data_IF_323687107379
#
_entry.id   IF_323687107379
#
_cell.length_a   1.000
_cell.length_b   1.000
_cell.length_c   1.000
_cell.angle_alpha   90.00
_cell.angle_beta   90.00
_cell.angle_gamma   90.00
#
_symmetry.space_group_name_H-M   'P 1'
#
loop_
_entity.id
_entity.type
_entity.pdbx_description
1 polymer ?
#
# COMPACT_ATOMS: atom_id res chain seq x y z
N UNK A 1 18.29 -8.60 21.63
CA UNK A 1 19.69 -9.34 21.67
C UNK A 1 20.22 -10.55 20.76
N UNK A 2 21.01 -10.16 20.24
CA UNK A 2 22.26 -10.79 19.18
C UNK A 2 22.19 -9.71 18.17
N UNK A 3 23.09 -8.78 18.05
CA UNK A 3 23.34 -7.70 17.04
C UNK A 3 24.64 -8.59 16.55
N UNK A 4 24.39 -8.95 15.17
CA UNK A 4 25.11 -10.16 14.60
C UNK A 4 26.31 -8.14 13.83
N UNK A 5 26.81 -8.35 13.67
CA UNK A 5 28.24 -7.25 13.27
C UNK A 5 27.87 -7.34 11.59
N UNK A 6 27.55 -6.23 10.70
CA UNK A 6 27.55 -6.74 9.61
C UNK A 6 28.86 -6.85 8.72
N UNK A 7 29.17 -8.14 7.64
CA UNK A 7 30.79 -8.44 7.38
C UNK A 7 31.33 -7.03 7.11
N UNK A 8 31.74 -6.10 7.42
CA UNK A 8 32.83 -4.96 6.67
C UNK A 8 33.19 -5.50 5.31
N UNK A 9 32.30 -4.28 4.41
CA UNK A 9 33.44 -4.61 2.60
C UNK A 9 35.06 -4.60 2.57
N UNK A 10 35.71 -5.94 3.08
CA UNK A 10 37.03 -6.32 2.78
C UNK A 10 37.13 -7.37 2.43
N UNK A 11 37.94 -7.76 1.84
CA UNK A 11 38.48 -9.15 1.26
C UNK A 11 36.96 -9.98 0.36
N UNK A 12 36.89 -9.25 -0.99
CA UNK A 12 36.94 -10.41 -2.20
C UNK A 12 37.93 -9.81 -3.14
N UNK A 13 39.08 -10.26 -3.40
CA UNK A 13 39.56 -10.03 -4.48
C UNK A 13 39.05 -10.49 -5.92
N UNK A 14 37.93 -10.92 -6.28
CA UNK A 14 37.41 -11.05 -7.15
C UNK A 14 37.09 -10.31 -8.37
N UNK A 15 37.57 -10.63 -9.57
CA UNK A 15 36.92 -9.79 -10.75
C UNK A 15 35.45 -9.35 -11.00
N UNK A 16 34.75 -8.51 -10.78
CA UNK A 16 33.58 -8.29 -11.09
C UNK A 16 33.07 -9.10 -12.04
N UNK A 17 31.83 -10.25 -12.00
CA UNK A 17 31.70 -11.15 -12.95
C UNK A 17 31.56 -10.04 -14.06
N UNK A 18 31.61 -11.00 -15.30
CA UNK A 18 32.01 -10.69 -16.41
C UNK A 18 29.96 -10.02 -16.92
N UNK A 19 29.82 -8.97 -17.39
CA UNK A 19 28.25 -8.79 -17.70
C UNK A 19 27.80 -9.55 -18.54
N UNK A 20 26.38 -10.28 -18.81
CA UNK A 20 26.09 -11.39 -19.52
C UNK A 20 24.98 -10.37 -20.25
N UNK A 21 25.17 -9.98 -21.58
CA UNK A 21 24.30 -9.89 -22.33
C UNK A 21 23.81 -8.08 -22.11
N UNK A 22 22.25 -7.60 -22.73
CA UNK A 22 21.98 -5.80 -22.91
C UNK A 22 21.52 -5.38 -21.32
N UNK A 23 20.50 -6.69 -20.68
CA UNK A 23 20.19 -6.33 -19.73
C UNK A 23 20.41 -6.59 -18.63
N UNK A 24 21.72 -7.34 -18.19
CA UNK A 24 22.52 -7.62 -17.18
C UNK A 24 23.45 -6.19 -17.22
N UNK A 25 23.95 -5.71 -18.26
CA UNK A 25 24.57 -4.57 -18.07
C UNK A 25 23.72 -2.71 -17.80
N UNK A 26 22.48 -3.07 -18.54
CA UNK A 26 21.65 -1.70 -18.13
C UNK A 26 20.91 -1.93 -16.47
N UNK A 27 20.52 -2.84 -15.57
CA UNK A 27 20.48 -3.52 -14.56
C UNK A 27 21.48 -3.46 -13.79
N UNK A 28 22.80 -4.00 -13.97
CA UNK A 28 23.69 -4.26 -13.12
C UNK A 28 23.23 -5.47 -12.59
N UNK A 29 23.04 -6.52 -13.14
CA UNK A 29 22.42 -7.63 -12.66
C UNK A 29 23.72 -8.38 -11.52
N UNK A 30 24.84 -9.01 -12.49
CA UNK A 30 25.57 -9.43 -12.03
C UNK A 30 26.09 -8.79 -11.39
N UNK A 31 26.77 -7.67 -11.34
CA UNK A 31 27.58 -6.52 -10.26
C UNK A 31 26.82 -6.34 -9.14
N UNK A 32 25.34 -6.96 -8.96
CA UNK A 32 24.62 -6.83 -7.58
C UNK A 32 24.69 -8.16 -6.73
N UNK A 33 25.42 -9.08 -7.68
CA UNK A 33 25.03 -10.74 -7.09
C UNK A 33 24.21 -11.38 -7.48
N UNK A 34 23.44 -10.94 -8.15
CA UNK A 34 22.53 -11.49 -8.68
C UNK A 34 22.33 -12.26 -9.43
N UNK A 35 21.18 -13.18 -10.46
CA UNK A 35 21.20 -13.74 -11.67
C UNK A 35 19.53 -13.44 -12.43
N UNK A 36 19.42 -13.72 -13.44
CA UNK A 36 18.23 -13.17 -14.17
C UNK A 36 17.10 -13.95 -13.66
N UNK A 37 17.54 -15.90 -13.28
CA UNK A 37 16.53 -16.53 -13.11
C UNK A 37 16.00 -16.25 -11.62
N UNK A 38 17.14 -15.53 -10.93
CA UNK A 38 16.75 -15.23 -9.15
C UNK A 38 15.71 -13.86 -9.09
N UNK A 39 16.25 -12.50 -10.41
CA UNK A 39 15.32 -11.78 -10.35
C UNK A 39 13.87 -11.81 -10.62
N UNK A 40 13.62 -12.79 -11.52
CA UNK A 40 12.23 -13.53 -12.02
C UNK A 40 11.81 -14.03 -10.76
N UNK A 41 12.25 -14.71 -10.39
CA UNK A 41 11.84 -15.47 -9.09
C UNK A 41 11.39 -14.44 -7.62
N UNK A 42 12.06 -13.40 -7.71
CA UNK A 42 12.05 -12.56 -6.59
C UNK A 42 10.71 -11.21 -7.24
N UNK A 43 10.81 -11.10 -8.73
CA UNK A 43 9.57 -10.37 -8.64
C UNK A 43 8.21 -11.32 -8.81
N UNK A 44 8.15 -11.95 -8.91
CA UNK A 44 7.12 -13.16 -8.91
C UNK A 44 6.26 -13.25 -7.41
N UNK A 45 7.60 -13.27 -6.41
CA UNK A 45 7.43 -13.62 -5.48
C UNK A 45 6.59 -12.11 -4.41
N UNK A 46 7.65 -11.17 -5.04
CA UNK A 46 7.21 -9.65 -4.42
C UNK A 46 5.36 -9.41 -5.15
N UNK A 47 5.56 -9.74 -6.09
CA UNK A 47 3.93 -9.51 -6.45
C UNK A 47 3.11 -10.36 -5.81
N UNK A 48 2.79 -11.84 -5.39
CA UNK A 48 2.88 -12.22 -4.78
C UNK A 48 1.91 -11.90 -3.29
N UNK A 49 3.14 -11.37 -2.86
CA UNK A 49 2.92 -10.38 -1.60
C UNK A 49 1.90 -9.40 -1.55
N UNK A 50 2.12 -8.46 -2.60
CA UNK A 50 1.41 -7.38 -3.08
C UNK A 50 0.19 -7.44 -3.43
N UNK A 51 -0.29 -8.71 -4.00
CA UNK A 51 -2.05 -8.47 -4.77
C UNK A 51 -2.76 -9.16 -3.61
N UNK A 52 -2.70 -9.15 -2.58
CA UNK A 52 -4.04 -8.57 -1.74
C UNK A 52 -4.36 -7.34 -1.89
N UNK A 53 -3.91 -6.23 -1.75
CA UNK A 53 -4.24 -5.08 -2.33
C UNK A 53 -5.19 -4.85 -3.34
N UNK A 54 -5.17 -5.35 -4.66
CA UNK A 54 -6.21 -5.88 -5.60
C UNK A 54 -7.85 -6.28 -4.86
N UNK A 55 -7.63 -6.63 -3.51
CA UNK A 55 -9.15 -6.80 -3.23
C UNK A 55 -9.19 -5.80 -2.32
N UNK A 56 -8.51 -5.87 -1.20
CA UNK A 56 -8.37 -4.70 -0.42
C UNK A 56 -9.03 -3.39 -0.60
N UNK A 57 -7.94 -2.65 -1.74
CA UNK A 57 -8.54 -1.47 -1.72
C UNK A 57 -9.65 -1.26 -2.74
N UNK A 58 -10.51 -1.71 -3.38
CA UNK A 58 -11.70 -1.59 -3.94
C UNK A 58 -12.70 -2.03 -2.73
N UNK A 59 -12.53 -2.90 -2.23
CA UNK A 59 -13.79 -3.62 -1.08
C UNK A 59 -13.36 -1.62 -0.06
N UNK A 60 -12.47 -1.24 0.24
CA UNK A 60 -12.81 0.14 0.81
C UNK A 60 -13.17 1.27 0.05
N UNK A 61 -12.97 1.27 -0.88
CA UNK A 61 -13.55 2.16 -1.85
C UNK A 61 -15.29 2.22 -2.04
N UNK A 62 -15.21 0.63 -2.32
CA UNK A 62 -16.81 0.37 -2.75
C UNK A 62 -17.32 1.31 -1.93
N UNK A 63 -17.13 0.56 -0.27
CA UNK A 63 -17.81 0.95 0.45
C UNK A 63 -18.36 2.85 0.70
N UNK A 64 -17.43 3.17 0.21
CA UNK A 64 -17.15 5.30 0.03
C UNK A 64 -18.07 5.29 -1.39
N UNK A 65 -18.55 4.51 -2.50
CA UNK A 65 -19.63 4.84 -3.11
C UNK A 65 -18.61 4.76 -4.60
N UNK A 66 -17.49 4.20 -4.57
CA UNK A 66 -17.05 3.93 -5.94
C UNK A 66 -17.39 2.66 -6.48
N UNK A 67 -16.96 2.60 -7.93
CA UNK A 67 -17.20 1.55 -8.56
C UNK A 67 -15.55 0.41 -8.57
N UNK A 68 -16.21 -0.21 -7.65
CA UNK A 68 -15.04 -1.64 -7.65
C UNK A 68 -14.09 -1.67 -8.79
N UNK A 69 -14.92 -1.91 -9.48
CA UNK A 69 -14.29 -2.82 -10.81
C UNK A 69 -13.54 -1.84 -11.55
N UNK A 70 -13.67 -0.32 -11.29
CA UNK A 70 -13.02 0.80 -12.06
C UNK A 70 -11.52 0.83 -11.43
N UNK A 71 -12.24 0.83 -9.61
CA UNK A 71 -10.70 0.97 -8.64
C UNK A 71 -10.35 -0.28 -8.56
N UNK A 72 -10.01 -1.46 -8.92
CA UNK A 72 -9.70 -2.68 -9.75
C UNK A 72 -8.75 -2.65 -10.32
N UNK A 73 -9.08 -1.97 -11.87
CA UNK A 73 -8.22 -1.69 -12.63
C UNK A 73 -7.23 -0.49 -12.80
N UNK A 74 -7.96 0.39 -12.00
CA UNK A 74 -7.02 1.84 -11.42
C UNK A 74 -5.93 1.15 -11.11
N UNK A 75 -6.04 0.57 -9.80
CA UNK A 75 -5.35 -0.06 -8.68
C UNK A 75 -4.10 -1.08 -9.07
N UNK A 76 -4.49 -1.46 -10.26
CA UNK A 76 -3.32 -2.75 -11.35
C UNK A 76 -2.57 -2.20 -12.36
N UNK A 77 -3.17 -1.04 -13.27
CA UNK A 77 -2.69 -0.16 -13.98
C UNK A 77 -1.50 1.12 -13.22
N UNK A 78 -2.07 1.72 -12.09
CA UNK A 78 -0.93 2.89 -11.29
C UNK A 78 -0.02 1.75 -10.65
N UNK A 79 0.02 0.40 -10.01
CA UNK A 79 0.72 -0.01 -9.33
C UNK A 79 1.93 -0.41 -10.29
N UNK A 80 0.83 -1.00 -11.50
CA UNK A 80 2.21 -1.57 -13.14
C UNK A 80 3.02 -0.47 -13.41
N UNK A 81 2.46 0.33 -13.72
CA UNK A 81 3.23 1.61 -14.05
C UNK A 81 4.24 2.21 -13.48
N UNK A 82 3.98 2.51 -11.74
CA UNK A 82 4.94 3.10 -10.99
C UNK A 82 5.93 1.95 -10.88
N UNK A 83 5.34 0.54 -10.42
CA UNK A 83 6.91 -0.36 -10.76
C UNK A 83 8.01 -0.47 -11.91
N UNK A 84 6.68 -0.16 -12.59
CA UNK A 84 7.82 -0.28 -14.07
C UNK A 84 8.73 1.34 -13.98
N UNK A 85 8.04 2.29 -13.65
CA UNK A 85 8.73 3.67 -13.61
C UNK A 85 10.24 3.57 -12.44
N UNK A 86 9.98 2.60 -10.83
CA UNK A 86 10.93 2.60 -10.66
C UNK A 86 12.03 1.65 -10.62
N UNK A 87 11.76 0.55 -11.51
CA UNK A 87 12.35 -0.54 -12.58
C UNK A 87 13.20 0.55 -13.82
N UNK A 88 12.75 1.06 -14.40
CA UNK A 88 13.09 1.30 -15.61
C UNK A 88 14.26 3.22 -15.26
N UNK A 89 13.30 3.95 -14.38
CA UNK A 89 14.11 4.89 -14.62
C UNK A 89 14.91 5.41 -13.10
N UNK A 90 14.35 4.86 -12.15
CA UNK A 90 14.99 4.85 -10.54
C UNK A 90 16.07 3.91 -10.22
N UNK A 91 15.55 2.75 -11.44
CA UNK A 91 16.75 1.63 -11.48
C UNK A 91 16.98 1.25 -10.02
N UNK A 92 16.22 1.02 -9.43
CA UNK A 92 15.95 -0.01 -7.98
C UNK A 92 15.10 -1.05 -8.10
N UNK A 93 15.01 -2.16 -7.20
CA UNK A 93 14.58 -3.42 -7.10
C UNK A 93 13.09 -2.88 -6.63
N UNK A 94 12.63 -2.17 -6.41
CA UNK A 94 11.72 -1.80 -5.39
C UNK A 94 10.30 -1.97 -6.16
N UNK A 95 9.16 -2.57 -6.06
CA UNK A 95 7.86 -2.48 -6.46
C UNK A 95 7.24 -1.30 -5.61
N UNK A 96 6.40 -0.61 -6.33
CA UNK A 96 5.67 0.53 -5.79
C UNK A 96 4.19 -0.35 -6.30
N UNK A 97 3.23 0.27 -4.88
CA UNK A 97 1.91 0.07 -4.63
C UNK A 97 0.84 0.70 -3.93
N UNK A 98 -0.52 0.66 -4.31
CA UNK A 98 -1.24 1.56 -3.64
C UNK A 98 -1.10 1.82 -2.06
N UNK A 99 -1.21 3.06 -1.31
CA UNK A 99 -1.00 3.07 -0.19
C UNK A 99 -2.22 3.00 0.86
N UNK A 100 -2.16 1.86 1.46
CA UNK A 100 -4.08 1.37 1.94
C UNK A 100 -4.11 2.29 3.45
N UNK A 101 -2.88 3.09 4.32
CA UNK A 101 -3.51 4.36 4.55
C UNK A 101 -4.05 5.11 4.30
N UNK A 102 -3.39 6.22 3.18
CA UNK A 102 -4.42 6.73 2.68
C UNK A 102 -5.54 6.93 1.88
N UNK A 103 -5.49 5.21 1.35
CA UNK A 103 -6.84 4.61 0.93
C UNK A 103 -8.02 4.99 2.12
N UNK A 104 -8.06 4.43 3.34
CA UNK A 104 -8.63 3.88 4.43
C UNK A 104 -9.20 5.42 4.81
N UNK A 105 -8.12 6.47 4.82
CA UNK A 105 -8.18 8.00 5.41
C UNK A 105 -9.22 8.42 4.08
N UNK A 106 -9.15 8.04 3.20
CA UNK A 106 -10.06 8.73 2.36
C UNK A 106 -11.75 8.23 2.21
N UNK A 107 -11.66 6.71 2.24
CA UNK A 107 -12.64 6.60 2.57
C UNK A 107 -13.52 6.49 4.01
N UNK A 108 -12.76 6.03 4.79
CA UNK A 108 -13.60 6.47 6.55
C UNK A 108 -13.77 7.87 6.56
N UNK A 109 -12.35 8.19 6.52
CA UNK A 109 -12.14 9.23 7.10
C UNK A 109 -13.00 10.96 6.67
N UNK A 110 -13.15 10.98 4.66
CA UNK A 110 -13.26 11.70 4.24
C UNK A 110 -14.77 11.36 3.81
N UNK A 111 -15.01 10.36 2.81
CA UNK A 111 -16.30 10.27 1.82
C UNK A 111 -17.29 10.05 3.58
N UNK A 112 -16.69 9.01 4.21
CA UNK A 112 -18.19 8.51 5.02
C UNK A 112 -18.24 9.05 6.10
N UNK A 113 -16.78 9.83 6.54
CA UNK A 113 -16.87 10.45 7.95
C UNK A 113 -17.22 11.83 7.88
N UNK A 114 -16.60 12.42 6.62
CA UNK A 114 -17.28 14.23 6.70
C UNK A 114 -18.04 14.29 5.37
N UNK A 115 -18.53 13.20 4.92
CA UNK A 115 -20.10 12.87 4.10
C UNK A 115 -19.40 14.00 2.42
N UNK A 116 -17.96 13.77 2.28
CA UNK A 116 -17.75 14.68 0.91
C UNK A 116 -18.52 13.38 -0.65
N UNK A 117 -18.51 13.83 -1.22
CA UNK A 117 -18.63 13.31 -2.56
C UNK A 117 -17.25 12.65 -2.91
N UNK A 118 -17.23 11.51 -3.86
CA UNK A 118 -16.81 10.69 -4.12
C UNK A 118 -15.96 11.63 -5.54
N UNK A 119 -15.84 12.46 -6.19
CA UNK A 119 -15.66 13.57 -6.76
C UNK A 119 -14.86 14.58 -5.77
N UNK A 120 -15.30 15.48 -4.97
CA UNK A 120 -14.44 15.80 -3.84
C UNK A 120 -13.28 15.14 -3.35
N UNK A 121 -13.66 14.25 -3.10
CA UNK A 121 -12.28 13.26 -2.37
C UNK A 121 -11.36 12.98 -3.57
N UNK A 122 -11.65 12.76 -4.93
CA UNK A 122 -10.65 12.69 -6.06
C UNK A 122 -10.06 13.88 -5.86
N UNK A 123 -10.93 14.65 -5.70
CA UNK A 123 -10.07 16.02 -6.03
C UNK A 123 -9.10 16.85 -4.93
N UNK A 124 -9.52 16.09 -3.76
CA UNK A 124 -8.63 16.46 -2.73
C UNK A 124 -6.74 15.26 -3.01
N UNK A 125 -7.80 14.12 -3.13
CA UNK A 125 -6.03 13.19 -3.56
C UNK A 125 -5.44 13.81 -4.97
N UNK A 126 -5.66 14.14 -5.49
CA UNK A 126 -5.56 15.03 -6.87
C UNK A 126 -4.40 16.45 -6.15
N UNK A 127 -5.03 17.37 -5.38
CA UNK A 127 -4.63 18.21 -4.97
C UNK A 127 -2.77 17.89 -4.12
N UNK A 128 -3.42 16.93 -3.07
CA UNK A 128 -2.17 16.04 -2.31
C UNK A 128 -1.47 15.34 -3.20
N UNK A 129 -1.40 14.98 -4.58
CA UNK A 129 -0.62 14.43 -5.12
C UNK A 129 0.44 15.76 -6.22
N UNK A 130 0.15 16.68 -6.03
CA UNK A 130 0.36 17.27 -6.71
C UNK A 130 1.41 18.28 -5.78
N UNK A 131 0.64 18.76 -4.37
CA UNK A 131 1.73 19.22 -3.47
C UNK A 131 2.53 18.20 -2.72
N UNK A 132 2.72 17.12 -3.35
CA UNK A 132 3.20 15.77 -2.57
C UNK A 132 4.44 16.04 -3.29
N UNK A 133 4.27 15.80 -4.90
CA UNK A 133 5.25 15.96 -5.92
C UNK A 133 6.23 17.37 -6.11
N UNK A 134 5.37 18.36 -5.79
CA UNK A 134 6.01 19.63 -5.58
C UNK A 134 7.35 19.54 -4.06
N UNK A 135 7.08 18.87 -3.13
CA UNK A 135 7.57 19.18 -2.03
C UNK A 135 8.58 17.83 -2.56
N UNK A 136 8.44 16.94 -3.18
CA UNK A 136 9.29 15.78 -3.46
C UNK A 136 10.87 15.99 -4.37
N UNK A 137 10.34 16.93 -5.39
CA UNK A 137 11.35 17.42 -6.43
C UNK A 137 12.02 18.99 -5.69
N UNK A 138 10.86 19.76 -5.16
CA UNK A 138 12.02 20.86 -4.46
C UNK A 138 12.99 20.39 -3.00
N UNK A 139 13.05 18.79 -3.20
CA UNK A 139 14.06 18.43 -2.08
C UNK A 139 13.21 18.61 -0.25
N UNK A 140 12.42 19.34 -0.61
CA UNK A 140 11.81 18.77 0.78
C UNK A 140 11.36 17.90 1.82
N UNK A 141 10.79 16.80 0.93
CA UNK A 141 11.00 15.53 1.64
C UNK A 141 12.24 14.89 1.56
N UNK A 142 13.34 14.90 1.58
CA UNK A 142 14.37 14.82 2.17
C UNK A 142 14.71 16.01 3.36
N UNK A 143 14.36 16.66 3.37
CA UNK A 143 14.84 17.77 4.65
C UNK A 143 13.65 17.22 5.42
N UNK A 144 12.62 17.02 5.44
CA UNK A 144 11.44 16.35 6.27
C UNK A 144 12.00 14.83 7.07
N UNK A 145 12.95 13.92 6.41
CA UNK A 145 12.91 13.21 6.43
C UNK A 145 14.88 12.70 7.65
N UNK A 146 15.94 13.82 7.13
CA UNK A 146 16.10 14.36 8.11
C UNK A 146 16.17 14.68 9.62
N UNK A 147 15.06 15.72 9.40
CA UNK A 147 14.77 16.43 10.80
C UNK A 147 13.26 15.52 11.96
N UNK A 148 12.94 14.28 11.11
CA UNK A 148 11.74 13.98 11.68
C UNK A 148 12.08 13.12 13.03
N UNK A 149 11.84 12.92 14.12
CA UNK A 149 12.54 12.81 14.97
C UNK A 149 11.53 11.35 15.40
N UNK A 150 12.56 10.21 15.31
CA UNK A 150 12.27 8.64 15.01
C UNK A 150 10.50 8.38 15.66
N UNK A 151 11.02 8.78 17.37
CA UNK A 151 9.03 8.67 17.81
C UNK A 151 8.16 9.68 17.13
N UNK A 152 7.92 10.34 16.46
CA UNK A 152 6.84 10.62 15.51
C UNK A 152 6.45 10.10 14.42
N UNK A 153 7.91 9.20 13.65
CA UNK A 153 7.42 8.58 12.64
C UNK A 153 7.04 7.13 12.88
N UNK A 154 7.75 6.52 14.27
CA UNK A 154 6.71 5.61 14.88
C UNK A 154 5.67 5.19 15.25
N UNK A 155 5.20 6.87 16.32
CA UNK A 155 3.76 7.16 16.40
C UNK A 155 2.84 6.95 14.86
N UNK A 156 2.98 7.79 14.03
CA UNK A 156 2.47 7.65 12.73
C UNK A 156 2.19 6.61 12.40
N UNK A 157 3.21 5.59 12.11
CA UNK A 157 2.66 4.29 11.72
C UNK A 157 1.82 3.39 12.72
N UNK A 158 2.25 3.48 13.82
CA UNK A 158 1.26 2.51 14.69
C UNK A 158 -0.51 3.43 14.71
N UNK A 159 -0.58 4.78 14.85
CA UNK A 159 -1.27 5.04 14.86
C UNK A 159 -2.73 4.75 13.64
N UNK A 160 -1.26 4.68 12.43
CA UNK A 160 -2.41 4.16 11.03
C UNK A 160 -3.12 2.75 11.17
N UNK A 161 -1.98 2.02 12.07
CA UNK A 161 -2.40 0.43 11.77
C UNK A 161 -3.37 0.26 12.77
N UNK A 162 -3.42 1.24 14.16
CA UNK A 162 -4.61 0.84 15.04
C UNK A 162 -6.09 1.40 14.27
N UNK A 163 -5.94 2.65 13.81
CA UNK A 163 -7.22 2.69 12.94
C UNK A 163 -7.44 1.71 11.98
N UNK A 164 -6.47 1.52 10.97
CA UNK A 164 -6.90 0.17 10.20
C UNK A 164 -7.85 -0.85 10.76
N UNK A 165 -6.76 -1.46 12.27
CA UNK A 165 -7.79 -2.12 13.01
C UNK A 165 -9.00 -2.21 13.30
N UNK A 166 -9.38 -1.30 13.94
CA UNK A 166 -10.57 -0.46 14.21
C UNK A 166 -11.57 -0.60 13.35
N UNK A 167 -11.26 -0.16 12.01
CA UNK A 167 -11.74 -0.30 11.06
C UNK A 167 -12.55 -1.65 10.66
N UNK A 168 -11.02 -2.64 10.68
CA UNK A 168 -11.42 -3.86 10.04
C UNK A 168 -12.03 -4.24 11.10
N UNK A 169 -11.80 -4.53 12.41
CA UNK A 169 -12.81 -5.02 13.28
C UNK A 169 -14.09 -4.75 13.54
N UNK A 170 -14.51 -3.81 12.79
CA UNK A 170 -15.96 -2.61 12.57
C UNK A 170 -16.36 -3.33 11.57
N UNK A 171 -15.79 -3.80 10.26
CA UNK A 171 -16.39 -4.36 9.50
C UNK A 171 -17.03 -5.80 9.42
N UNK A 172 -16.25 -6.69 10.10
CA UNK A 172 -16.31 -7.92 10.69
C UNK A 172 -17.67 -8.19 11.70
N UNK A 173 -17.42 -7.17 12.42
CA UNK A 173 -18.64 -7.10 13.77
C UNK A 173 -17.95 -7.36 14.76
N UNK A 174 -16.85 -7.80 15.09
CA UNK A 174 -16.15 -7.86 16.44
C UNK A 174 -16.24 -6.39 17.26
N UNK A 175 -15.98 -5.18 16.70
CA UNK A 175 -16.18 -3.64 17.27
C UNK A 175 -17.44 -3.14 16.92
N UNK A 176 -18.45 -3.00 17.61
CA UNK A 176 -19.51 -2.20 17.39
C UNK A 176 -19.97 -0.69 17.29
N UNK A 177 -20.53 -0.08 17.10
CA UNK A 177 -20.64 1.19 17.52
C UNK A 177 -21.57 1.09 19.26
N UNK A 178 -21.22 1.67 19.80
CA UNK A 178 -21.75 1.67 21.02
C UNK A 178 -23.25 2.53 21.07
N UNK A 179 -23.88 2.24 20.99
CA UNK A 179 -25.47 2.70 21.27
C UNK A 179 -26.33 3.75 22.98
N UNK A 180 -25.28 2.67 23.71
CA UNK A 180 -25.48 3.25 25.11
C UNK A 180 -24.67 4.72 25.85
N UNK A 181 -25.28 5.45 27.15
CA UNK A 181 -24.43 6.39 27.39
C UNK A 181 -22.74 6.61 27.85
N UNK A 182 -21.97 5.48 27.20
CA UNK A 182 -21.01 4.55 27.43
C UNK A 182 -19.71 5.03 26.39
N UNK A 183 -18.59 4.11 26.45
CA UNK A 183 -17.80 4.48 25.41
C UNK A 183 -18.19 4.16 24.05
N UNK A 184 -17.62 4.91 22.98
CA UNK A 184 -18.21 4.65 21.77
C UNK A 184 -18.25 4.07 21.18
N UNK A 185 -17.40 2.53 21.02
CA UNK A 185 -17.65 0.99 21.16
C UNK A 185 -17.79 0.32 21.97
N UNK A 186 -17.92 -1.11 21.46
CA UNK A 186 -18.76 -2.05 21.91
C UNK A 186 -18.33 -3.32 21.82
N UNK A 187 -18.13 -4.32 22.10
CA UNK A 187 -17.98 -5.43 21.75
C UNK A 187 -19.32 -6.38 21.01
N UNK A 188 -19.05 -6.73 19.81
CA UNK A 188 -20.09 -7.18 18.56
C UNK A 188 -19.63 -8.80 19.17
N UNK A 189 -20.48 -9.84 18.45
CA UNK A 189 -20.92 -10.91 18.23
C UNK A 189 -20.12 -11.45 18.21
N UNK A 190 -19.09 -12.21 18.84
CA UNK A 190 -17.35 -13.07 18.87
C UNK A 190 -17.69 -13.92 18.09
N UNK A 191 -18.75 -14.77 18.39
CA UNK A 191 -19.50 -15.80 17.75
C UNK A 191 -19.80 -16.11 16.35
N UNK A 192 -19.96 -14.80 15.94
CA UNK A 192 -20.89 -14.53 14.77
C UNK A 192 -19.15 -15.43 13.36
N UNK A 193 -19.99 -16.18 12.54
CA UNK A 193 -18.85 -16.68 11.67
C UNK A 193 -18.06 -15.66 10.66
N UNK A 194 -18.20 -14.66 10.57
CA UNK A 194 -17.49 -13.34 9.84
C UNK A 194 -16.55 -12.83 11.06
N UNK A 195 -16.48 -12.78 12.08
CA UNK A 195 -15.52 -12.73 12.90
C UNK A 195 -14.87 -13.68 13.32
N UNK A 196 -14.89 -14.68 13.89
CA UNK A 196 -14.35 -16.35 13.80
C UNK A 196 -13.36 -16.74 12.88
N UNK A 197 -14.18 -16.48 11.01
CA UNK A 197 -13.15 -16.26 9.96
C UNK A 197 -12.05 -15.44 10.25
N UNK A 198 -12.24 -14.42 10.81
CA UNK A 198 -11.17 -12.95 10.68
C UNK A 198 -10.03 -13.61 11.80
N UNK A 199 -10.52 -13.98 12.87
CA UNK A 199 -9.37 -14.39 13.93
C UNK A 199 -8.58 -15.73 13.65
N UNK A 200 -9.36 -16.60 13.30
CA UNK A 200 -8.68 -17.50 12.36
C UNK A 200 -7.85 -17.13 11.19
N UNK A 201 -8.25 -16.43 10.55
CA UNK A 201 -7.10 -16.07 9.18
C UNK A 201 -6.10 -15.66 9.67
N UNK A 202 -6.13 -14.37 10.64
CA UNK A 202 -4.98 -13.73 10.96
C UNK A 202 -4.16 -14.59 11.68
N UNK A 203 -4.59 -15.71 12.86
CA UNK A 203 -3.61 -16.78 13.09
C UNK A 203 -3.10 -17.38 12.23
N UNK A 204 -3.62 -17.81 11.00
CA UNK A 204 -3.39 -18.20 9.80
C UNK A 204 -1.95 -17.75 9.41
N UNK A 205 -2.41 -16.14 9.23
CA UNK A 205 -1.41 -15.11 8.54
C UNK A 205 0.16 -15.14 9.23
N UNK A 206 0.07 -14.97 10.33
CA UNK A 206 1.29 -15.34 11.23
C UNK A 206 1.64 -16.51 11.51
N UNK A 207 1.03 -17.33 11.29
CA UNK A 207 1.65 -19.18 11.07
C UNK A 207 2.29 -19.30 9.51
N UNK A 208 2.12 -18.27 8.43
CA UNK A 208 2.34 -18.30 7.45
C UNK A 208 3.62 -17.32 7.06
N UNK A 209 3.33 -16.07 7.35
CA UNK A 209 4.53 -15.69 7.82
C UNK A 209 5.43 -15.68 8.56
N UNK A 210 5.40 -16.39 9.57
CA UNK A 210 6.91 -16.73 10.60
C UNK A 210 7.46 -18.02 9.74
N UNK A 211 6.68 -18.82 9.53
CA UNK A 211 7.34 -19.96 8.14
C UNK A 211 8.09 -19.49 6.49
N UNK A 212 7.60 -17.64 6.50
CA UNK A 212 8.34 -17.56 5.57
C UNK A 212 7.73 -17.78 3.74
N UNK A 213 6.37 -17.82 3.82
CA UNK A 213 5.55 -18.06 2.99
C UNK A 213 5.52 -17.37 2.06
N UNK A 214 5.78 -17.31 0.57
CA UNK A 214 5.71 -16.30 -0.63
C UNK A 214 4.11 -16.22 -0.38
N UNK A 215 3.33 -14.90 -0.25
CA UNK A 215 1.82 -14.62 -0.37
C UNK A 215 1.14 -15.61 0.43
N UNK A 216 1.66 -15.04 1.82
CA UNK A 216 0.93 -16.17 2.83
C UNK A 216 -0.16 -15.63 3.14
N UNK A 217 -0.71 -14.34 2.93
CA UNK A 217 -1.67 -13.42 2.92
C UNK A 217 -2.31 -13.94 1.92
N UNK A 218 -2.44 -13.88 1.06
CA UNK A 218 -3.16 -14.42 -0.36
C UNK A 218 -3.79 -15.55 -0.07
N UNK A 219 -2.69 -16.67 0.01
CA UNK A 219 -3.33 -18.15 0.74
C UNK A 219 -4.38 -18.46 1.50
N UNK A 220 -4.43 -16.88 2.16
CA UNK A 220 -5.30 -17.29 3.37
C UNK A 220 -6.56 -16.30 2.84
N UNK A 221 -6.85 -15.25 1.93
CA UNK A 221 -7.48 -14.94 1.58
C UNK A 221 -8.24 -15.82 0.72
N UNK A 222 -7.73 -16.51 -0.43
CA UNK A 222 -8.16 -17.44 -1.12
C UNK A 222 -8.79 -18.44 0.08
N UNK A 223 -8.23 -19.15 0.75
CA UNK A 223 -8.45 -20.10 2.01
C UNK A 223 -10.10 -19.91 2.52
N UNK A 224 -9.98 -18.50 3.05
CA UNK A 224 -11.44 -17.72 3.78
C UNK A 224 -12.31 -17.67 3.02
N UNK A 225 -12.32 -17.32 1.56
CA UNK A 225 -13.54 -16.56 0.78
C UNK A 225 -13.65 -18.16 -0.18
N UNK A 226 -12.76 -19.42 0.06
CA UNK A 226 -13.46 -20.10 -0.73
C UNK A 226 -14.32 -21.40 0.41
N UNK A 227 -14.08 -21.05 2.04
CA UNK A 227 -15.15 -21.30 2.90
C UNK A 227 -15.89 -20.48 2.88
N UNK A 228 -15.64 -19.15 3.00
CA UNK A 228 -17.21 -18.50 3.00
C UNK A 228 -18.30 -18.35 1.82
N UNK A 229 -17.22 -18.80 0.27
CA UNK A 229 -18.39 -19.33 -1.01
C UNK A 229 -19.35 -20.61 -0.19
N UNK A 230 -18.58 -21.87 0.37
CA UNK A 230 -19.31 -23.07 0.59
C UNK A 230 -20.07 -22.92 2.05
N UNK A 231 -20.05 -22.00 2.72
CA UNK A 231 -20.49 -22.09 4.07
C UNK A 231 -21.51 -20.90 4.03
N UNK A 232 -21.46 -19.95 3.55
CA UNK A 232 -22.00 -18.69 3.91
C UNK A 232 -22.65 -18.40 2.68
N UNK A 233 -24.46 -18.52 2.96
CA UNK A 233 -25.28 -18.56 1.68
C UNK A 233 -25.48 -16.93 1.32
N UNK A 234 -24.62 -15.92 1.82
CA UNK A 234 -24.22 -14.34 1.02
C UNK A 234 -23.27 -14.50 0.27
N UNK A 235 -22.48 -15.24 -0.31
CA UNK A 235 -21.87 -15.44 -1.30
C UNK A 235 -21.77 -16.05 -1.95
N UNK A 236 -22.51 -15.55 -3.06
CA UNK A 236 -22.75 -15.64 -4.48
C UNK A 236 -21.44 -15.93 -5.30
N UNK A 237 -21.16 -16.76 -5.80
CA UNK A 237 -20.60 -16.67 -7.06
C UNK A 237 -20.74 -16.11 -8.57
N UNK A 238 -20.47 -15.09 -8.87
CA UNK A 238 -21.35 -14.46 -10.31
C UNK A 238 -20.58 -14.54 -11.51
N UNK A 239 -19.11 -15.74 -11.38
CA UNK A 239 -18.82 -15.98 -12.88
C UNK A 239 -17.20 -16.36 -12.59
N UNK A 240 -16.36 -16.71 -13.49
CA UNK A 240 -15.12 -17.32 -13.74
C UNK A 240 -14.34 -15.69 -14.60
N UNK A 241 -14.94 -15.36 -15.43
CA UNK A 241 -14.63 -14.47 -15.61
C UNK A 241 -15.53 -13.14 -16.11
N UNK A 242 -15.18 -11.68 -15.46
CA UNK A 242 -15.80 -10.72 -15.20
C UNK A 242 -15.09 -10.19 -16.47
N UNK A 243 -15.23 -9.48 -17.32
CA UNK A 243 -14.86 -7.92 -18.77
C UNK A 243 -14.85 -7.00 -17.37
N UNK A 244 -13.48 -6.25 -17.22
CA UNK A 244 -13.20 -4.96 -16.34
C UNK A 244 -13.69 -3.99 -17.05
N UNK A 245 -15.23 -3.58 -16.62
CA UNK A 245 -15.64 -2.06 -16.98
C UNK A 245 -15.44 -0.99 -16.60
N UNK A 246 -14.54 0.06 -17.27
CA UNK A 246 -14.46 1.34 -16.22
C UNK A 246 -16.13 2.15 -15.94
N UNK A 247 -17.27 1.10 -16.24
CA UNK A 247 -17.96 1.76 -15.99
C UNK A 247 -19.10 0.87 -15.79
N UNK A 248 -19.63 0.38 -14.79
CA UNK A 248 -20.69 -0.21 -14.16
C UNK A 248 -21.88 0.12 -14.55
N UNK A 249 -23.37 -0.20 -14.93
CA UNK A 249 -24.64 0.25 -15.15
C UNK A 249 -24.96 0.73 -13.47
N UNK A 250 -24.74 1.98 -13.69
CA UNK A 250 -25.62 2.60 -12.36
C UNK A 250 -24.39 3.52 -11.52
N UNK A 251 -23.49 3.29 -12.22
CA UNK A 251 -22.60 4.35 -11.53
C UNK A 251 -21.64 5.27 -12.67
N UNK A 252 -21.62 6.63 -12.10
CA UNK A 252 -21.23 7.29 -12.97
C UNK A 252 -19.61 7.36 -13.30
N UNK A 253 -18.93 7.30 -14.66
CA UNK A 253 -17.78 7.21 -14.52
C UNK A 253 -16.93 8.13 -13.80
N UNK A 254 -16.11 7.89 -13.05
CA UNK A 254 -15.37 8.90 -12.28
C UNK A 254 -14.10 9.71 -12.79
N UNK A 255 -13.98 8.91 -14.00
CA UNK A 255 -12.79 9.21 -15.01
C UNK A 255 -12.98 10.57 -15.43
N UNK A 256 -12.15 11.17 -14.87
CA UNK A 256 -12.28 12.77 -15.33
C UNK A 256 -13.42 13.54 -14.28
N UNK A 257 -13.79 12.58 -13.23
CA UNK A 257 -15.15 13.37 -12.60
C UNK A 257 -14.62 14.27 -11.24
N UNK A 258 -13.08 14.56 -11.02
CA UNK A 258 -12.56 15.38 -9.44
C UNK A 258 -13.21 16.49 -9.41
N UNK A 259 -13.58 17.05 -8.51
CA UNK A 259 -13.68 18.32 -8.01
C UNK A 259 -12.54 19.16 -7.27
N UNK A 260 -12.02 19.47 -7.99
CA UNK A 260 -10.71 20.45 -7.57
C UNK A 260 -11.20 21.80 -7.06
N UNK A 261 -12.68 22.43 -7.40
CA UNK A 261 -12.97 23.40 -6.75
C UNK A 261 -13.66 22.88 -5.51
N UNK A 262 -14.25 21.88 -5.00
CA UNK A 262 -14.89 21.41 -4.07
C UNK A 262 -13.68 21.13 -3.31
N UNK A 263 -12.27 20.74 -3.56
CA UNK A 263 -11.36 20.10 -2.48
C UNK A 263 -10.40 21.57 -2.29
N UNK A 264 -10.67 22.92 -2.85
CA UNK A 264 -9.99 24.13 -2.51
C UNK A 264 -10.91 24.93 -1.00
N UNK A 265 -12.24 24.43 -1.39
CA UNK A 265 -12.73 24.89 0.01
C UNK A 265 -12.96 24.76 1.10
N UNK A 266 -12.44 25.55 1.95
CA UNK A 266 -12.26 25.52 3.04
C UNK A 266 -12.32 24.51 4.39
N UNK A 267 -13.54 23.74 4.41
CA UNK A 267 -13.77 22.44 4.75
C UNK A 267 -13.03 21.91 4.25
N UNK A 268 -12.41 21.50 3.23
CA UNK A 268 -11.95 20.40 2.73
C UNK A 268 -10.22 20.55 2.91
N UNK A 269 -9.51 21.41 3.02
CA UNK A 269 -8.39 22.02 2.87
C UNK A 269 -7.28 21.57 4.03
N UNK A 270 -8.20 21.02 5.06
CA UNK A 270 -7.50 20.72 6.70
C UNK A 270 -7.56 19.22 6.08
N UNK A 271 -8.04 18.66 5.87
CA UNK A 271 -8.05 17.35 5.38
C UNK A 271 -7.47 16.65 4.01
N UNK A 272 -7.04 17.86 3.15
CA UNK A 272 -5.69 18.00 1.95
C UNK A 272 -4.61 18.18 2.82
N UNK A 273 -4.01 18.72 3.72
CA UNK A 273 -2.96 18.93 4.46
C UNK A 273 -3.05 17.70 4.92
N UNK A 274 -3.55 17.15 6.22
CA UNK A 274 -2.99 15.45 6.27
C UNK A 274 -3.38 14.79 5.35
N UNK A 275 -3.90 14.86 4.36
CA UNK A 275 -3.21 13.91 3.41
C UNK A 275 -1.84 13.88 3.08
N UNK A 276 -1.65 15.26 3.18
CA UNK A 276 -0.22 15.48 2.36
C UNK A 276 1.18 14.93 3.32
N UNK A 277 0.62 15.00 4.68
CA UNK A 277 1.25 14.94 6.17
C UNK A 277 1.44 13.66 5.92
N UNK A 278 0.42 13.08 6.09
CA UNK A 278 -0.02 11.32 5.79
C UNK A 278 1.07 10.44 4.65
N UNK A 279 1.11 10.98 3.33
CA UNK A 279 1.83 11.16 2.67
C UNK A 279 3.30 11.10 2.13
N UNK A 280 3.30 11.75 3.13
CA UNK A 280 5.00 12.60 3.47
C UNK A 280 5.29 11.44 4.47
N UNK A 281 4.65 11.17 5.36
CA UNK A 281 5.62 10.05 6.47
C UNK A 281 5.26 8.45 5.82
N UNK A 282 4.00 8.49 5.59
CA UNK A 282 3.80 6.89 4.84
C UNK A 282 5.21 6.16 3.72
N UNK A 283 5.28 7.38 2.85
CA UNK A 283 5.84 6.82 0.99
C UNK A 283 7.36 7.13 1.67
N UNK A 284 7.83 8.21 2.89
CA UNK A 284 8.78 8.68 2.83
C UNK A 284 9.33 7.12 4.21
N UNK A 285 9.11 6.62 5.22
CA UNK A 285 9.23 5.56 6.37
C UNK A 285 8.81 4.48 5.70
N UNK A 286 8.54 4.19 4.63
CA UNK A 286 8.34 2.39 4.18
C UNK A 286 9.65 2.87 2.64
N UNK A 287 9.91 3.70 1.88
CA UNK A 287 11.17 3.63 0.74
C UNK A 287 12.47 3.79 1.72
N UNK A 288 12.45 4.26 2.61
CA UNK A 288 13.75 3.83 3.47
C UNK A 288 13.93 2.84 4.17
N UNK A 289 12.72 1.89 4.87
CA UNK A 289 12.83 0.35 5.65
C UNK A 289 12.91 -0.12 4.03
N UNK A 290 12.32 -0.67 2.84
CA UNK A 290 12.89 -1.02 2.00
C UNK A 290 13.92 -0.72 1.22
N UNK A 291 14.56 0.09 1.28
CA UNK A 291 15.60 0.38 0.43
C UNK A 291 16.55 -0.42 1.83
N UNK A 292 16.60 -0.14 2.71
CA UNK A 292 17.53 -0.87 3.78
C UNK A 292 17.24 -2.53 3.96
N UNK A 293 16.45 -2.79 3.24
CA UNK A 293 16.55 -4.42 3.56
C UNK A 293 16.54 -4.90 1.99
N UNK A 294 16.90 -4.20 0.65
CA UNK A 294 16.98 -4.15 -0.28
C UNK A 294 18.35 -4.30 -0.51
N UNK A 295 19.49 -3.87 0.70
CA UNK A 295 20.91 -2.98 0.52
C UNK A 295 21.28 -2.16 -0.48
N UNK A 296 20.12 -1.28 -0.58
CA UNK A 296 20.10 0.16 -1.72
C UNK A 296 20.31 1.24 -0.53
N UNK A 297 21.39 1.20 0.66
CA UNK A 297 21.39 2.35 1.40
C UNK A 297 23.30 2.46 1.02
N UNK A 298 23.77 3.93 0.76
CA UNK A 298 25.04 4.23 0.51
C UNK A 298 25.35 4.17 2.59
N UNK A 299 26.50 4.37 2.55
CA UNK A 299 27.57 4.12 3.73
C UNK A 299 27.15 5.65 5.00
N UNK A 300 25.76 6.34 4.43
CA UNK A 300 25.37 7.68 5.10
C UNK A 300 24.45 7.59 5.03
N UNK A 301 23.12 6.11 5.11
CA UNK A 301 22.13 5.84 5.22
C UNK A 301 21.10 6.93 3.49
N UNK A 302 21.96 6.87 2.74
CA UNK A 302 21.18 7.80 1.74
C UNK A 302 20.97 6.19 0.80
N UNK A 303 19.68 6.33 -0.25
CA UNK A 303 19.12 5.77 -1.06
C UNK A 303 19.84 5.79 -2.43
N UNK A 304 20.32 4.78 -2.65
CA UNK A 304 20.92 4.97 -4.34
C UNK A 304 19.85 5.68 -4.81
N UNK A 305 20.21 6.71 -6.03
CA UNK A 305 19.33 7.13 -6.74
C UNK A 305 17.76 8.11 -5.84
N UNK A 306 17.80 8.03 -5.07
CA UNK A 306 17.36 8.65 -3.92
C UNK A 306 16.33 9.43 -4.70
N UNK A 307 16.88 10.36 -5.35
CA UNK A 307 15.72 11.74 -5.71
C UNK A 307 14.83 11.32 -6.78
N UNK A 308 15.11 10.22 -7.81
CA UNK A 308 14.25 9.55 -8.92
C UNK A 308 13.65 8.62 -8.14
N UNK A 309 14.06 7.87 -7.65
CA UNK A 309 13.04 6.96 -6.63
C UNK A 309 11.51 7.79 -5.69
N UNK A 310 12.16 8.43 -5.06
CA UNK A 310 11.45 9.53 -4.56
C UNK A 310 10.19 10.59 -5.51
N UNK A 311 10.98 10.61 -6.43
CA UNK A 311 9.83 11.70 -7.89
C UNK A 311 9.29 10.37 -8.61
N UNK A 312 9.34 9.27 -8.72
CA UNK A 312 8.72 7.86 -9.31
C UNK A 312 7.86 7.75 -8.25
N UNK A 313 7.79 7.53 -6.74
CA UNK A 313 7.33 7.27 -5.98
C UNK A 313 5.75 8.58 -5.89
N UNK A 314 6.46 9.67 -6.34
CA UNK A 314 4.94 11.03 -6.12
C UNK A 314 4.49 11.01 -7.52
N UNK A 315 4.51 10.85 -9.01
CA UNK A 315 3.85 10.32 -9.77
C UNK A 315 3.07 9.25 -10.10
#
# INVERSE_FOLDING_TARGET
MIEQPYPSVADTDAAPPTAQGKIDQYFQISARGSTQRREVVAGITTFMAMVYAVFVVPGMLGKAGFDTSAVFVAVCLTTAFGSLLMGLWAKLPIAIGCAISLTAFMAFGLVLGQHLSPAVALGAVFLMGVVFTAISVTGVRTWILRNLPAGVAHGAGIGIGLFLLLIASNEVGLVIKNPGPGLPVSLGNITAFPVMMSILGLAAIFGLERRRVPGGILLVIVAISTLGLVFDPSVKFTGIFALPTLSAPGHTSLIGAMDIRGALSAAVLPSVLALVMTAVFDATGTIRAVAGQANQLDATGRIHNGGRALTADSV
#
